data_IF_698024303337
#
_entry.id   IF_698024303337
#
_cell.length_a   1.000
_cell.length_b   1.000
_cell.length_c   1.000
_cell.angle_alpha   90.00
_cell.angle_beta   90.00
_cell.angle_gamma   90.00
#
_symmetry.space_group_name_H-M   'P 1'
#
loop_
_entity.id
_entity.type
_entity.pdbx_description
1 polymer ?
#
# COMPACT_ATOMS: atom_id res chain seq x y z
N UNK A 1 -9.76 -25.45 9.42
CA UNK A 1 -9.30 -24.29 9.36
C UNK A 1 -8.68 -23.25 8.64
N UNK A 2 -7.36 -23.78 8.49
CA UNK A 2 -5.71 -23.67 8.01
C UNK A 2 -5.97 -23.35 6.67
N UNK A 3 -6.59 -24.43 5.83
CA UNK A 3 -6.62 -24.25 4.12
C UNK A 3 -7.34 -23.05 3.40
N UNK A 4 -8.77 -22.89 3.79
CA UNK A 4 -9.11 -21.83 3.20
C UNK A 4 -8.43 -20.53 3.55
N UNK A 5 -8.10 -20.14 4.75
CA UNK A 5 -7.52 -18.90 4.84
C UNK A 5 -5.75 -19.04 4.44
N UNK A 6 -5.02 -19.83 3.85
CA UNK A 6 -3.97 -20.54 3.02
C UNK A 6 -4.40 -19.74 1.30
N UNK A 7 -5.69 -20.39 1.03
CA UNK A 7 -5.65 -20.35 -0.22
C UNK A 7 -6.36 -18.75 -0.31
N UNK A 8 -6.90 -18.14 0.34
CA UNK A 8 -7.03 -17.03 0.55
C UNK A 8 -6.05 -15.41 0.17
N UNK A 9 -4.65 -16.44 1.00
CA UNK A 9 -3.33 -15.39 1.13
C UNK A 9 -3.21 -15.46 -0.15
N UNK A 10 -2.82 -16.80 -0.84
CA UNK A 10 -2.11 -17.47 -1.76
C UNK A 10 -3.04 -16.66 -3.00
N UNK A 11 -4.06 -16.14 -3.42
CA UNK A 11 -4.94 -15.86 -3.96
C UNK A 11 -4.03 -14.34 -4.10
N UNK A 12 -4.60 -13.54 -2.99
CA UNK A 12 -4.23 -12.52 -3.25
C UNK A 12 -2.94 -12.43 -3.26
N UNK A 13 -1.90 -12.95 -3.03
CA UNK A 13 -0.15 -12.68 -3.60
C UNK A 13 -0.11 -12.69 -4.84
N UNK A 14 -0.61 -13.80 -5.27
CA UNK A 14 -0.98 -14.14 -7.13
C UNK A 14 -1.56 -12.61 -7.80
N UNK A 15 -2.63 -12.58 -7.13
CA UNK A 15 -3.15 -11.48 -7.84
C UNK A 15 -2.67 -10.07 -7.83
N UNK A 16 -1.97 -9.52 -6.55
CA UNK A 16 -1.01 -8.24 -6.83
C UNK A 16 0.44 -8.80 -7.10
N UNK A 17 0.78 -9.99 -6.86
CA UNK A 17 2.43 -10.01 -8.19
C UNK A 17 1.87 -9.58 -9.59
N UNK A 18 0.73 -10.35 -10.08
CA UNK A 18 0.45 -9.84 -11.73
C UNK A 18 -0.34 -8.35 -11.60
N UNK A 19 -0.43 -7.52 -10.78
CA UNK A 19 -0.75 -6.12 -10.61
C UNK A 19 0.83 -5.57 -10.54
N UNK A 20 1.90 -5.72 -9.85
CA UNK A 20 2.85 -5.29 -10.10
C UNK A 20 3.66 -5.79 -11.37
N UNK A 21 3.62 -7.41 -11.74
CA UNK A 21 4.10 -7.45 -13.48
C UNK A 21 3.31 -6.32 -14.27
N UNK A 22 2.03 -5.76 -14.35
CA UNK A 22 1.65 -5.29 -15.19
C UNK A 22 2.33 -4.23 -15.27
N UNK A 23 2.28 -3.42 -13.77
CA UNK A 23 2.93 -1.84 -13.65
C UNK A 23 4.11 -1.91 -14.23
N UNK A 24 5.15 -2.80 -14.10
CA UNK A 24 6.06 -2.91 -14.77
C UNK A 24 6.57 -3.03 -15.71
N UNK A 25 5.74 -3.69 -17.41
CA UNK A 25 5.98 -3.50 -17.97
C UNK A 25 4.96 -2.44 -18.82
N UNK A 26 4.12 -1.63 -18.01
CA UNK A 26 3.61 -1.18 -18.93
C UNK A 26 3.59 0.26 -18.41
N UNK A 27 4.96 0.79 -17.92
CA UNK A 27 5.79 2.24 -17.32
C UNK A 27 5.63 3.28 -18.67
N UNK A 28 5.02 2.98 -20.02
CA UNK A 28 5.10 3.75 -20.38
C UNK A 28 3.61 4.70 -20.56
N UNK A 29 2.52 3.56 -20.70
CA UNK A 29 1.19 3.91 -20.72
C UNK A 29 0.88 4.61 -19.34
N UNK A 30 1.78 4.32 -18.34
CA UNK A 30 1.14 4.97 -16.91
C UNK A 30 1.52 6.55 -16.56
N UNK A 31 1.63 6.95 -17.64
CA UNK A 31 1.96 8.82 -17.88
C UNK A 31 3.33 8.63 -16.77
N UNK A 32 4.34 7.97 -16.90
CA UNK A 32 5.77 7.45 -16.53
C UNK A 32 6.65 8.98 -17.44
N UNK A 33 6.56 9.63 -18.25
CA UNK A 33 6.69 11.04 -19.09
C UNK A 33 7.14 11.67 -18.14
N UNK A 34 5.84 12.45 -17.25
CA UNK A 34 6.31 13.31 -16.30
C UNK A 34 7.46 13.08 -15.55
N UNK A 35 8.12 11.62 -15.24
CA UNK A 35 8.88 11.38 -14.21
C UNK A 35 10.45 11.24 -14.85
N UNK A 36 10.56 11.58 -16.08
CA UNK A 36 12.03 11.98 -16.61
C UNK A 36 13.03 12.34 -15.91
N UNK A 37 12.68 13.50 -15.50
CA UNK A 37 13.84 14.40 -14.12
C UNK A 37 14.26 13.69 -13.16
N UNK A 38 12.96 12.55 -12.95
CA UNK A 38 13.33 11.86 -11.50
C UNK A 38 14.16 10.61 -11.80
N UNK A 39 13.92 10.32 -12.88
CA UNK A 39 15.09 9.26 -13.48
C UNK A 39 16.02 9.14 -13.73
N UNK A 40 16.63 10.59 -14.40
CA UNK A 40 17.78 11.11 -14.90
C UNK A 40 18.11 11.51 -13.42
N UNK A 41 17.68 12.29 -12.44
CA UNK A 41 18.63 12.14 -11.33
C UNK A 41 19.06 10.89 -10.97
N UNK A 42 18.02 10.30 -10.86
CA UNK A 42 18.61 8.47 -10.35
C UNK A 42 19.73 8.07 -10.94
N UNK A 43 19.45 7.88 -12.19
CA UNK A 43 20.44 7.43 -13.15
C UNK A 43 22.13 8.41 -12.53
N UNK A 44 22.32 9.68 -13.12
CA UNK A 44 23.17 10.36 -12.13
C UNK A 44 23.57 10.55 -10.98
N UNK A 45 23.09 9.59 -9.74
CA UNK A 45 23.84 9.54 -8.92
C UNK A 45 24.29 8.22 -8.75
N UNK A 46 23.64 7.51 -9.42
CA UNK A 46 24.56 6.30 -9.72
C UNK A 46 25.51 6.08 -10.03
N UNK A 47 25.60 6.68 -10.98
CA UNK A 47 26.97 7.05 -11.91
C UNK A 47 28.15 7.87 -11.10
N UNK A 48 27.55 8.88 -10.16
CA UNK A 48 28.58 9.47 -9.26
C UNK A 48 29.05 8.52 -8.26
N UNK A 49 28.10 7.88 -7.84
CA UNK A 49 28.43 6.15 -7.23
C UNK A 49 29.37 5.12 -7.33
N UNK A 50 29.56 5.13 -8.76
CA UNK A 50 30.13 3.97 -9.58
C UNK A 50 28.91 2.82 -9.49
N UNK A 51 27.56 3.08 -9.09
CA UNK A 51 26.88 1.95 -9.34
C UNK A 51 25.76 1.65 -10.39
N UNK A 52 25.68 0.39 -10.37
CA UNK A 52 24.78 0.09 -11.94
C UNK A 52 23.46 0.47 -11.49
N UNK A 53 22.54 1.37 -12.08
CA UNK A 53 21.21 1.85 -11.54
C UNK A 53 20.48 0.76 -11.72
N UNK A 54 20.01 0.02 -11.58
CA UNK A 54 18.58 -0.71 -12.19
C UNK A 54 17.31 -0.26 -12.58
N UNK A 55 16.52 -0.89 -13.23
CA UNK A 55 15.37 -0.64 -13.67
C UNK A 55 14.69 0.33 -12.93
N UNK A 56 14.56 1.58 -12.74
CA UNK A 56 13.64 2.51 -11.99
C UNK A 56 11.92 2.30 -12.92
N UNK A 57 11.36 1.45 -11.71
CA UNK A 57 10.22 1.24 -11.71
C UNK A 57 9.18 2.08 -11.30
N UNK A 58 8.20 3.09 -11.45
CA UNK A 58 7.07 3.80 -10.51
C UNK A 58 5.89 3.48 -9.85
N UNK A 59 5.81 2.74 -8.92
CA UNK A 59 4.49 2.74 -8.52
C UNK A 59 3.35 3.75 -8.53
N UNK A 60 2.28 3.75 -9.01
CA UNK A 60 1.33 4.69 -9.33
C UNK A 60 0.76 4.84 -7.58
N UNK A 61 -0.10 5.80 -7.34
CA UNK A 61 -0.65 6.07 -5.89
C UNK A 61 -2.00 5.24 -5.46
N UNK A 62 -2.26 4.68 -6.54
CA UNK A 62 -3.32 3.55 -6.39
C UNK A 62 -2.42 2.38 -6.00
N UNK A 63 -1.53 2.28 -6.14
CA UNK A 63 -0.66 1.13 -5.43
C UNK A 63 -0.68 1.32 -3.39
N UNK A 64 -1.24 -0.16 -2.93
CA UNK A 64 -1.27 0.23 -1.58
C UNK A 64 -0.08 0.69 -0.97
N UNK A 65 0.56 1.05 -0.17
CA UNK A 65 1.98 1.32 0.15
C UNK A 65 3.31 1.51 -0.22
N UNK A 66 2.68 2.07 -1.69
CA UNK A 66 3.66 2.45 -2.50
C UNK A 66 4.05 4.23 -1.76
N UNK A 67 5.03 4.79 -1.95
CA UNK A 67 5.73 6.03 -1.40
C UNK A 67 4.77 7.04 -1.75
N UNK A 68 4.23 6.64 -2.99
CA UNK A 68 2.84 7.62 -3.66
C UNK A 68 1.79 7.63 -3.04
N UNK A 69 1.31 6.51 -2.73
CA UNK A 69 0.01 6.80 -1.59
C UNK A 69 -0.12 6.83 -0.45
N UNK A 70 1.15 7.33 -0.33
CA UNK A 70 1.62 7.52 1.38
C UNK A 70 1.48 8.97 1.37
N UNK A 71 2.32 9.23 0.29
CA UNK A 71 2.29 10.67 0.18
C UNK A 71 1.02 11.76 0.21
N UNK A 72 -0.13 10.82 -1.05
CA UNK A 72 -1.44 11.33 -1.38
C UNK A 72 -2.40 10.93 0.03
N UNK A 73 -2.42 10.42 0.75
CA UNK A 73 -2.92 9.91 2.04
C UNK A 73 -2.77 11.25 2.83
N UNK A 74 -1.35 11.57 2.84
CA UNK A 74 -0.59 12.64 3.77
C UNK A 74 -1.16 13.76 3.55
N UNK A 75 -1.38 13.77 1.97
CA UNK A 75 -1.80 15.36 1.40
C UNK A 75 -3.65 15.46 1.72
N UNK A 76 -4.06 14.38 1.26
CA UNK A 76 -5.57 14.34 1.87
C UNK A 76 -5.79 14.10 3.55
N UNK A 77 -5.27 14.18 4.34
CA UNK A 77 -5.21 14.46 4.91
C UNK A 77 -5.21 15.74 6.08
N UNK A 78 -4.31 16.38 5.34
CA UNK A 78 -3.60 17.78 5.73
C UNK A 78 -5.19 18.74 5.38
N UNK A 79 -5.77 18.38 4.09
CA UNK A 79 -6.71 18.79 3.06
C UNK A 79 -7.98 18.55 4.32
N UNK A 80 -8.51 17.76 4.86
CA UNK A 80 -9.13 17.46 5.77
C UNK A 80 -9.32 18.19 7.18
N UNK A 81 -7.76 18.33 7.52
CA UNK A 81 -7.54 19.01 8.70
C UNK A 81 -7.45 20.48 8.39
N UNK A 82 -7.43 21.26 6.88
CA UNK A 82 -7.76 22.25 6.76
C UNK A 82 -8.41 23.05 6.85
N UNK A 83 -9.75 22.28 6.12
CA UNK A 83 -11.26 22.13 5.99
C UNK A 83 -12.09 22.23 7.47
N UNK A 84 -11.89 21.31 8.15
CA UNK A 84 -12.75 20.89 9.49
C UNK A 84 -11.81 21.21 10.84
N UNK A 85 -10.74 21.66 10.71
CA UNK A 85 -9.52 21.66 11.66
C UNK A 85 -9.01 20.99 12.17
N UNK A 86 -8.29 20.98 13.56
CA UNK A 86 -7.71 19.41 14.27
C UNK A 86 -8.52 18.48 14.37
N UNK A 87 -8.23 17.58 14.10
CA UNK A 87 -9.04 16.30 15.23
C UNK A 87 -8.55 16.38 16.81
N UNK A 88 -9.73 16.30 17.33
CA UNK A 88 -9.56 16.19 18.70
C UNK A 88 -9.59 14.92 19.41
N UNK A 89 -9.86 13.69 18.37
CA UNK A 89 -9.47 12.60 19.00
C UNK A 89 -9.01 11.75 17.80
N UNK A 90 -8.22 10.62 18.06
CA UNK A 90 -7.49 9.64 17.52
C UNK A 90 -8.30 8.30 18.25
N UNK A 91 -9.32 7.83 17.65
CA UNK A 91 -9.28 6.38 18.46
C UNK A 91 -8.49 5.04 17.79
N UNK A 92 -7.84 4.57 17.88
CA UNK A 92 -7.18 3.30 17.66
C UNK A 92 -7.87 1.93 17.87
N UNK A 93 -8.95 1.86 17.28
CA UNK A 93 -9.60 0.48 17.35
C UNK A 93 -8.53 -0.95 17.16
N UNK A 94 -8.32 -1.51 18.13
CA UNK A 94 -7.22 -2.64 18.03
C UNK A 94 -8.67 -4.16 18.65
N UNK A 95 -8.48 -5.16 17.24
CA UNK A 95 -9.43 -6.10 17.71
C UNK A 95 -8.48 -7.50 18.12
N UNK A 96 -8.43 -8.05 19.38
CA UNK A 96 -7.83 -9.63 19.88
C UNK A 96 -9.25 -10.22 19.50
N UNK A 97 -9.17 -11.39 18.31
CA UNK A 97 -10.48 -12.46 18.58
C UNK A 97 -10.59 -12.79 19.47
N UNK A 98 -9.42 -13.08 20.86
CA UNK A 98 -9.19 -13.43 22.25
C UNK A 98 -10.18 -13.21 23.14
N UNK A 99 -10.23 -11.77 22.69
CA UNK A 99 -10.99 -10.58 23.85
C UNK A 99 -12.31 -11.62 24.30
N UNK A 100 -12.49 -11.29 25.92
CA UNK A 100 -13.96 -12.02 26.43
C UNK A 100 -15.16 -11.01 25.26
N UNK A 101 -15.44 -9.81 25.07
CA UNK A 101 -16.13 -9.10 24.35
C UNK A 101 -16.20 -9.28 23.25
N UNK A 102 -15.79 -9.87 22.45
CA UNK A 102 -15.64 -10.82 21.26
C UNK A 102 -16.37 -11.95 21.50
N UNK A 103 -15.77 -13.00 22.21
CA UNK A 103 -16.21 -13.98 22.29
C UNK A 103 -18.06 -14.25 22.83
N UNK A 104 -18.21 -13.31 23.83
CA UNK A 104 -19.40 -13.24 24.18
C UNK A 104 -20.52 -12.36 23.22
N UNK A 105 -20.04 -11.75 22.23
CA UNK A 105 -21.11 -11.26 21.49
C UNK A 105 -21.30 -12.31 20.30
N UNK A 106 -20.28 -13.60 20.04
CA UNK A 106 -20.43 -14.40 19.28
C UNK A 106 -21.90 -15.83 19.69
N UNK A 107 -22.42 -15.99 18.04
CA UNK A 107 -23.49 -17.01 18.34
C UNK A 107 -23.02 -18.58 19.10
N UNK A 108 -23.72 -19.40 19.64
CA UNK A 108 -23.52 -20.94 19.59
C UNK A 108 -23.03 -21.51 18.29
N UNK A 109 -21.84 -22.04 18.21
CA UNK A 109 -21.28 -22.17 17.09
C UNK A 109 -20.27 -21.61 15.96
N UNK A 110 -19.93 -20.16 16.32
CA UNK A 110 -19.44 -19.49 15.87
C UNK A 110 -17.82 -19.46 16.61
N UNK A 111 -17.47 -19.44 15.52
CA UNK A 111 -15.71 -19.22 16.25
C UNK A 111 -15.02 -17.52 15.86
N UNK A 112 -14.36 -17.27 16.67
CA UNK A 112 -13.65 -15.94 16.34
C UNK A 112 -12.40 -16.35 14.99
N UNK A 113 -12.21 -15.12 14.06
CA UNK A 113 -11.48 -15.24 12.87
C UNK A 113 -10.19 -15.44 13.22
#
# INVERSE_FOLDING_TARGET
>A
KKLFQQYIVDLYTRVESNRLNYIRHHQSQLRVEHYHGLQDFVLNRAQLESVTAGKVVVLPSTFEGSPRNMTQRYQDAMAIVQKYGKPDLFITITCNPKWTDILSSLKDNEAPA
#
